data_IF_663498551612
#
_entry.id   IF_663498551612
#
_cell.length_a   1.000
_cell.length_b   1.000
_cell.length_c   1.000
_cell.angle_alpha   90.00
_cell.angle_beta   90.00
_cell.angle_gamma   90.00
#
_symmetry.space_group_name_H-M   'P 1'
#
loop_
_entity.id
_entity.type
_entity.pdbx_description
1 polymer ?
#
# COMPACT_ATOMS: atom_id res chain seq x y z
N UNK A 1 19.03 -30.91 55.68
CA UNK A 1 17.87 -29.62 55.25
C UNK A 1 18.67 -28.70 54.55
N UNK A 2 20.19 -28.21 55.18
CA UNK A 2 20.73 -27.37 54.65
C UNK A 2 21.81 -27.81 53.27
N UNK A 3 21.67 -28.99 52.70
CA UNK A 3 22.30 -29.18 51.84
C UNK A 3 21.38 -28.70 50.11
N UNK A 4 20.14 -29.18 50.29
CA UNK A 4 18.93 -29.03 49.49
C UNK A 4 19.01 -27.86 49.34
N UNK A 5 18.79 -27.06 50.05
CA UNK A 5 18.47 -25.49 49.69
C UNK A 5 19.96 -24.80 48.94
N UNK A 6 21.19 -24.95 49.44
CA UNK A 6 22.55 -25.04 48.61
C UNK A 6 22.17 -25.50 46.93
N UNK A 7 21.85 -27.10 46.69
CA UNK A 7 21.42 -27.68 45.60
C UNK A 7 20.50 -26.86 44.75
N UNK A 8 19.44 -26.28 45.54
CA UNK A 8 18.41 -25.07 44.57
C UNK A 8 18.95 -24.00 44.49
N UNK A 9 19.67 -22.97 45.28
CA UNK A 9 20.46 -21.65 44.85
C UNK A 9 21.26 -22.11 44.12
N UNK A 10 22.34 -23.28 43.84
CA UNK A 10 23.16 -23.49 42.12
C UNK A 10 22.36 -23.44 41.35
N UNK A 11 21.16 -24.19 41.57
CA UNK A 11 20.23 -24.38 39.77
C UNK A 11 19.88 -23.26 39.30
N UNK A 12 19.39 -22.37 40.84
CA UNK A 12 18.78 -21.01 40.14
C UNK A 12 20.31 -20.54 40.15
N UNK A 13 20.92 -20.24 40.20
CA UNK A 13 21.68 -19.26 40.06
C UNK A 13 23.10 -20.00 38.18
N UNK A 14 22.64 -21.08 38.13
CA UNK A 14 22.53 -21.60 37.05
C UNK A 14 21.54 -21.28 35.80
N UNK A 15 20.36 -21.58 36.57
CA UNK A 15 19.36 -20.96 35.64
C UNK A 15 19.65 -19.33 35.06
N UNK A 16 19.97 -18.59 35.99
CA UNK A 16 20.22 -17.18 35.79
C UNK A 16 22.03 -16.48 34.40
N UNK A 17 22.84 -17.31 35.50
CA UNK A 17 23.68 -17.43 34.20
C UNK A 17 23.12 -17.33 32.83
N UNK A 18 22.49 -18.98 32.78
CA UNK A 18 21.81 -19.16 31.11
C UNK A 18 21.13 -18.09 30.52
N UNK A 19 20.07 -17.08 31.32
CA UNK A 19 19.46 -16.24 30.97
C UNK A 19 20.88 -14.97 30.64
N UNK A 20 21.59 -14.57 31.32
CA UNK A 20 22.31 -13.66 30.93
C UNK A 20 23.24 -13.88 29.74
N UNK A 21 23.88 -15.13 29.54
CA UNK A 21 24.74 -15.62 28.72
C UNK A 21 23.60 -15.93 27.36
N UNK A 22 23.14 -16.03 26.79
CA UNK A 22 21.92 -16.07 25.67
C UNK A 22 21.96 -14.19 25.10
N UNK A 23 23.28 -14.27 24.56
CA UNK A 23 22.92 -12.94 23.59
C UNK A 23 22.57 -14.06 22.66
N UNK A 24 21.42 -14.02 22.45
CA UNK A 24 20.53 -14.58 21.27
C UNK A 24 20.71 -13.16 19.87
N UNK A 25 21.21 -13.46 19.11
CA UNK A 25 21.57 -12.68 17.95
C UNK A 25 20.29 -12.88 16.65
N UNK A 26 18.89 -12.46 17.76
CA UNK A 26 18.15 -12.31 16.45
C UNK A 26 18.97 -12.02 15.14
N UNK A 27 19.16 -13.46 14.37
CA UNK A 27 19.33 -13.34 13.09
C UNK A 27 18.29 -12.93 12.36
N UNK A 28 18.37 -11.39 11.22
CA UNK A 28 17.85 -10.33 10.78
C UNK A 28 17.58 -11.93 9.68
N UNK A 29 16.59 -12.63 9.55
CA UNK A 29 16.34 -13.31 8.97
C UNK A 29 15.52 -12.73 7.90
N UNK A 30 16.87 -12.10 6.66
CA UNK A 30 16.32 -11.60 5.60
C UNK A 30 15.73 -12.60 4.57
N UNK A 31 14.22 -13.07 4.56
CA UNK A 31 13.12 -13.65 3.93
C UNK A 31 13.25 -12.86 2.44
N UNK A 32 14.00 -13.32 0.94
CA UNK A 32 13.15 -12.41 0.13
C UNK A 32 12.11 -13.09 -0.32
N UNK A 33 10.89 -12.37 0.21
CA UNK A 33 9.74 -12.41 -0.14
C UNK A 33 9.75 -12.62 -1.41
N UNK A 34 9.17 -13.80 -1.91
CA UNK A 34 8.89 -13.45 -3.57
C UNK A 34 7.51 -12.96 -3.60
N UNK A 35 7.46 -11.81 -4.30
CA UNK A 35 6.75 -10.54 -4.47
C UNK A 35 5.48 -10.58 -5.61
N UNK A 36 4.21 -11.72 -5.66
CA UNK A 36 3.43 -11.55 -6.87
C UNK A 36 2.49 -10.38 -6.32
N UNK A 37 3.22 -9.37 -7.14
CA UNK A 37 2.47 -8.52 -7.95
C UNK A 37 1.21 -8.56 -8.83
N UNK A 38 -0.12 -8.41 -8.16
CA UNK A 38 -0.95 -8.35 -9.41
C UNK A 38 -0.56 -7.15 -10.51
N UNK A 39 -0.66 -7.67 -11.49
CA UNK A 39 -0.05 -6.60 -12.70
C UNK A 39 -1.39 -6.85 -13.58
N UNK A 40 -2.27 -5.64 -13.41
CA UNK A 40 -3.62 -5.80 -14.84
C UNK A 40 -3.14 -5.83 -16.30
N UNK A 41 -3.31 -6.82 -17.09
CA UNK A 41 -3.30 -6.89 -18.12
C UNK A 41 -3.63 -6.35 -19.33
N UNK A 42 -2.56 -5.19 -19.07
CA UNK A 42 -3.03 -4.52 -19.78
C UNK A 42 -2.95 -4.54 -21.68
N UNK A 43 -1.53 -5.51 -21.65
CA UNK A 43 -1.56 -5.50 -23.20
C UNK A 43 -2.81 -6.89 -23.90
N UNK A 44 -3.58 -7.32 -22.69
CA UNK A 44 -4.87 -7.83 -23.70
C UNK A 44 -6.48 -7.36 -23.53
N UNK A 45 -5.98 -6.31 -23.28
CA UNK A 45 -7.44 -5.29 -23.27
C UNK A 45 -8.17 -5.69 -24.15
N UNK A 46 -9.59 -5.82 -24.38
CA UNK A 46 -10.24 -5.79 -25.63
C UNK A 46 -10.38 -4.30 -26.19
N UNK A 47 -10.14 -3.76 -27.24
CA UNK A 47 -10.47 -3.24 -27.66
C UNK A 47 -11.58 -2.58 -28.67
N UNK A 48 -12.70 -3.44 -28.93
CA UNK A 48 -13.83 -3.66 -29.65
C UNK A 48 -15.06 -4.16 -28.51
N UNK A 49 -15.73 -3.65 -27.48
CA UNK A 49 -16.45 -3.79 -27.00
C UNK A 49 -18.07 -3.58 -27.31
N UNK A 50 -18.84 -4.53 -27.72
CA UNK A 50 -20.28 -3.91 -27.77
C UNK A 50 -20.91 -4.32 -26.35
N UNK A 51 -21.91 -3.17 -26.51
CA UNK A 51 -22.21 -2.95 -24.76
C UNK A 51 -23.55 -3.24 -25.40
N UNK A 52 -24.86 -4.43 -25.13
CA UNK A 52 -26.41 -4.32 -25.14
C UNK A 52 -26.47 -4.28 -23.49
N UNK A 53 -27.90 -3.11 -23.47
CA UNK A 53 -28.58 -2.54 -22.12
C UNK A 53 -29.95 -2.91 -22.75
N UNK A 54 -30.50 -4.34 -21.54
CA UNK A 54 -31.85 -4.26 -21.49
C UNK A 54 -32.67 -3.64 -20.84
N UNK A 55 -33.47 -2.98 -20.61
CA UNK A 55 -34.28 -2.33 -19.75
C UNK A 55 -35.87 -2.78 -19.54
N UNK A 56 -36.37 -3.20 -18.87
CA UNK A 56 -38.01 -4.09 -18.65
C UNK A 56 -38.72 -2.75 -18.22
N UNK A 57 -39.19 -2.30 -18.50
CA UNK A 57 -39.89 -1.13 -17.63
C UNK A 57 -41.48 -1.65 -17.42
N UNK A 58 -42.09 -1.21 -16.36
CA UNK A 58 -43.39 -1.48 -15.61
C UNK A 58 -44.75 -1.61 -16.49
N UNK A 59 -45.45 -2.48 -16.32
CA UNK A 59 -46.90 -1.87 -17.08
C UNK A 59 -47.39 -0.65 -17.23
N UNK A 60 -47.81 0.17 -17.75
CA UNK A 60 -48.68 1.37 -18.54
C UNK A 60 -46.91 2.31 -18.36
N UNK A 61 -45.94 2.19 -18.61
CA UNK A 61 -44.90 3.13 -18.71
C UNK A 61 -44.51 3.59 -20.00
N UNK A 62 -45.03 5.04 -20.61
CA UNK A 62 -44.65 5.37 -21.86
C UNK A 62 -42.81 5.26 -22.44
N UNK A 63 -42.89 3.56 -23.19
CA UNK A 63 -41.57 3.99 -24.04
C UNK A 63 -40.79 5.05 -24.74
N UNK A 64 -41.62 6.07 -25.32
CA UNK A 64 -41.47 6.55 -26.51
C UNK A 64 -40.52 8.01 -26.10
N UNK A 65 -40.37 8.35 -24.87
CA UNK A 65 -39.52 9.11 -24.13
C UNK A 65 -38.29 9.04 -24.02
N UNK A 66 -37.59 7.52 -23.85
CA UNK A 66 -36.08 7.10 -23.77
C UNK A 66 -35.35 7.68 -24.30
N UNK A 67 -34.28 8.70 -24.03
CA UNK A 67 -33.40 8.59 -24.72
C UNK A 67 -32.09 8.60 -23.78
N UNK A 68 -30.78 7.44 -24.63
CA UNK A 68 -29.98 7.42 -23.73
C UNK A 68 -28.76 8.66 -24.49
N UNK A 69 -28.24 9.27 -23.32
CA UNK A 69 -26.87 9.54 -23.79
C UNK A 69 -25.73 9.77 -23.08
N UNK A 70 -24.36 9.85 -23.42
CA UNK A 70 -23.46 9.75 -22.76
C UNK A 70 -23.01 11.38 -22.33
N UNK A 71 -22.97 11.25 -20.98
CA UNK A 71 -22.48 13.01 -20.32
C UNK A 71 -21.48 13.71 -20.91
N UNK A 72 -21.24 14.68 -20.84
CA UNK A 72 -19.51 15.64 -21.14
C UNK A 72 -18.34 14.81 -20.69
N UNK A 73 -18.95 14.70 -18.98
CA UNK A 73 -17.94 14.37 -18.30
C UNK A 73 -18.00 12.86 -17.66
N UNK A 74 -17.68 11.55 -17.52
CA UNK A 74 -17.86 10.53 -16.74
C UNK A 74 -18.64 10.72 -15.61
N UNK A 75 -19.55 10.04 -15.05
CA UNK A 75 -20.26 10.34 -13.67
C UNK A 75 -21.04 11.75 -13.80
N UNK A 76 -21.05 12.22 -14.64
CA UNK A 76 -21.90 13.47 -14.96
C UNK A 76 -21.51 14.45 -13.88
N UNK A 77 -20.49 14.73 -13.85
CA UNK A 77 -19.61 15.97 -13.23
C UNK A 77 -19.57 16.95 -14.04
N UNK A 78 -19.77 17.95 -13.05
CA UNK A 78 -19.52 19.77 -13.89
C UNK A 78 -18.07 19.99 -13.82
N UNK A 79 -17.18 19.49 -13.31
CA UNK A 79 -15.68 20.11 -13.45
C UNK A 79 -14.60 18.67 -13.76
N UNK A 80 -13.52 19.18 -14.46
CA UNK A 80 -12.44 18.07 -14.47
C UNK A 80 -11.30 18.73 -13.58
N UNK A 81 -10.99 17.85 -12.92
CA UNK A 81 -9.00 17.79 -12.39
C UNK A 81 -8.20 16.90 -12.79
N UNK A 82 -7.12 17.08 -13.48
CA UNK A 82 -6.14 16.17 -13.78
C UNK A 82 -4.93 16.61 -13.25
N UNK A 83 -4.06 15.48 -12.55
CA UNK A 83 -2.83 15.39 -11.66
C UNK A 83 -2.00 14.64 -12.05
N UNK A 84 -0.76 15.22 -12.50
CA UNK A 84 0.59 14.14 -12.69
C UNK A 84 1.39 14.92 -12.29
N UNK A 85 2.21 13.75 -11.63
CA UNK A 85 3.15 13.60 -10.43
C UNK A 85 4.77 13.50 -11.37
N UNK A 86 5.57 14.42 -11.48
CA UNK A 86 6.59 14.39 -12.31
C UNK A 86 7.60 13.97 -11.66
N UNK A 87 9.06 13.49 -12.20
CA UNK A 87 10.04 13.64 -11.59
C UNK A 87 10.34 11.80 -11.23
N UNK A 88 9.16 10.79 -11.46
CA UNK A 88 8.95 9.34 -11.12
C UNK A 88 9.77 9.45 -9.76
N UNK A 89 8.81 10.34 -8.81
CA UNK A 89 9.46 10.65 -7.43
C UNK A 89 8.31 9.53 -6.47
N UNK A 90 9.64 9.27 -5.32
CA UNK A 90 9.11 8.25 -4.41
C UNK A 90 7.61 8.72 -3.46
N UNK A 91 7.53 9.73 -3.60
CA UNK A 91 6.40 10.24 -2.78
C UNK A 91 4.95 9.78 -3.54
N UNK A 92 4.83 10.00 -4.99
CA UNK A 92 4.03 9.72 -5.83
C UNK A 92 3.40 7.86 -5.16
N UNK A 93 3.66 7.39 -4.75
CA UNK A 93 3.46 5.59 -3.84
C UNK A 93 3.04 5.84 -2.39
N UNK A 94 4.61 6.84 -1.68
CA UNK A 94 4.31 6.70 -0.33
C UNK A 94 3.24 7.85 0.17
N UNK A 95 2.74 9.11 -0.55
CA UNK A 95 2.15 10.07 -0.48
C UNK A 95 1.05 9.99 -0.51
N UNK A 96 0.91 10.34 -2.37
CA UNK A 96 0.20 10.37 -3.33
C UNK A 96 -1.12 9.34 -3.36
N UNK A 97 -0.20 8.37 -4.01
CA UNK A 97 -0.72 6.91 -3.72
C UNK A 97 -1.96 6.82 -2.60
N UNK A 98 -0.87 6.61 -1.61
CA UNK A 98 -1.42 6.20 0.11
C UNK A 98 -2.08 6.96 0.24
N UNK A 99 -2.51 8.69 0.45
CA UNK A 99 -3.57 8.88 0.71
C UNK A 99 -4.90 8.60 0.47
N UNK A 100 -4.58 8.77 -1.39
CA UNK A 100 -6.06 8.51 -2.10
C UNK A 100 -6.55 7.08 -1.23
N UNK A 101 -5.33 6.23 -0.78
CA UNK A 101 -6.39 4.56 -0.85
C UNK A 101 -6.43 4.32 0.61
N UNK A 102 -6.22 5.52 1.71
CA UNK A 102 -6.10 5.24 2.69
C UNK A 102 -5.13 4.15 3.67
N UNK A 103 -3.93 4.40 2.69
CA UNK A 103 -2.44 3.94 3.16
C UNK A 103 -1.75 4.33 4.62
N UNK A 104 -1.19 4.16 5.49
CA UNK A 104 -0.30 4.92 6.06
C UNK A 104 0.81 6.10 5.72
N UNK A 105 0.47 6.96 6.75
CA UNK A 105 1.51 8.41 5.69
C UNK A 105 2.43 8.53 7.22
N UNK A 106 3.54 8.79 6.95
CA UNK A 106 4.13 9.80 7.46
C UNK A 106 4.70 10.90 6.65
N UNK A 107 5.31 11.67 7.52
CA UNK A 107 5.63 13.25 7.77
C UNK A 107 7.08 13.69 7.02
N UNK A 108 8.14 12.15 7.44
CA UNK A 108 9.52 12.13 7.22
C UNK A 108 10.23 11.39 6.67
N UNK A 109 9.27 10.25 6.23
CA UNK A 109 9.58 9.12 6.17
C UNK A 109 8.82 8.52 4.34
N UNK A 110 10.25 7.64 3.61
CA UNK A 110 9.17 6.96 2.16
C UNK A 110 9.20 5.34 2.34
N UNK A 111 8.64 5.14 2.09
CA UNK A 111 8.61 3.26 2.22
C UNK A 111 7.62 2.46 0.58
N UNK A 112 7.95 1.79 0.44
CA UNK A 112 8.15 0.81 -0.88
C UNK A 112 6.74 -0.52 -0.49
N UNK A 113 6.37 -0.57 -1.37
CA UNK A 113 5.62 -1.64 -1.41
C UNK A 113 5.45 -3.02 -0.72
N UNK A 114 7.15 -3.07 -0.98
CA UNK A 114 7.55 -4.46 0.52
C UNK A 114 7.28 -4.41 1.58
N UNK A 115 7.69 -2.75 2.20
CA UNK A 115 7.32 -2.42 3.55
C UNK A 115 6.56 -2.79 3.87
N UNK A 116 5.28 -1.99 2.93
CA UNK A 116 3.77 -1.79 3.53
C UNK A 116 3.21 -3.39 3.37
N UNK A 117 3.73 -4.04 2.51
CA UNK A 117 3.09 -5.34 2.65
C UNK A 117 3.85 -6.55 4.06
N UNK A 118 5.06 -6.23 3.97
CA UNK A 118 5.48 -7.21 5.53
C UNK A 118 5.29 -6.27 6.60
N UNK A 119 4.75 -5.30 6.69
CA UNK A 119 4.50 -4.23 7.91
C UNK A 119 5.60 -4.22 8.58
N UNK A 120 6.79 -4.06 7.74
CA UNK A 120 8.15 -3.46 8.07
C UNK A 120 7.85 -1.84 7.93
N UNK A 121 7.07 -1.24 8.87
CA UNK A 121 6.61 0.27 8.59
C UNK A 121 7.00 1.19 9.48
N UNK A 122 7.73 2.75 9.02
CA UNK A 122 8.25 3.52 10.27
C UNK A 122 7.33 3.91 11.03
N UNK A 123 8.17 4.41 12.50
CA UNK A 123 7.37 5.05 13.24
C UNK A 123 6.57 6.20 13.41
N UNK A 124 5.22 6.29 14.10
CA UNK A 124 4.92 8.17 13.50
C UNK A 124 3.63 7.78 12.69
N UNK A 125 3.05 6.24 12.33
CA UNK A 125 1.93 6.45 11.06
C UNK A 125 0.97 7.91 11.75
N UNK A 126 0.49 7.96 10.32
CA UNK A 126 -0.96 8.80 10.47
C UNK A 126 -1.92 8.53 9.55
N UNK A 127 -3.18 7.97 10.07
CA UNK A 127 -4.27 7.86 8.73
C UNK A 127 -5.50 9.15 8.39
N UNK A 128 -5.79 9.56 7.77
CA UNK A 128 -7.11 10.10 7.34
C UNK A 128 -8.06 9.17 7.44
N UNK A 129 -8.25 8.34 8.27
CA UNK A 129 -9.24 7.46 8.89
C UNK A 129 -10.60 7.15 7.03
N UNK A 130 -10.06 7.79 6.04
CA UNK A 130 -10.66 7.60 4.81
C UNK A 130 -9.90 7.69 3.78
N UNK A 131 -10.39 6.52 2.41
CA UNK A 131 -10.28 6.85 1.23
C UNK A 131 -10.82 8.49 0.63
N UNK A 132 -9.63 9.12 -0.47
CA UNK A 132 -10.14 9.86 -1.00
C UNK A 132 -10.55 9.67 -2.54
N UNK A 133 -11.56 10.12 -2.55
CA UNK A 133 -12.36 10.30 -3.40
C UNK A 133 -13.91 11.26 -3.81
N UNK A 134 -14.55 10.57 -5.07
CA UNK A 134 -16.08 11.29 -5.20
C UNK A 134 -16.96 10.11 -5.54
N UNK A 135 -17.51 9.68 -5.70
CA UNK A 135 -18.96 8.69 -6.02
C UNK A 135 -19.02 8.86 -7.69
N UNK A 136 -19.57 7.62 -8.08
CA UNK A 136 -19.94 7.47 -9.45
C UNK A 136 -21.27 8.07 -9.44
N UNK A 137 -22.47 8.89 -8.61
CA UNK A 137 -23.72 8.79 -8.61
C UNK A 137 -24.59 8.12 -8.35
N UNK A 138 -24.49 6.78 -8.41
CA UNK A 138 -25.03 5.70 -7.80
C UNK A 138 -24.86 4.92 -6.67
N UNK A 139 -24.01 5.86 -5.91
CA UNK A 139 -23.69 5.69 -4.75
C UNK A 139 -22.26 4.49 -4.69
N UNK A 140 -21.10 4.37 -5.30
CA UNK A 140 -20.26 3.77 -5.30
C UNK A 140 -18.99 4.62 -4.96
N UNK A 141 -17.86 4.44 -4.30
CA UNK A 141 -16.76 5.44 -4.27
C UNK A 141 -16.08 5.27 -5.19
N UNK A 142 -15.83 6.15 -5.95
CA UNK A 142 -14.35 6.63 -7.05
C UNK A 142 -12.92 7.13 -6.55
N UNK A 143 -12.37 6.19 -6.27
CA UNK A 143 -10.88 7.04 -6.24
C UNK A 143 -10.60 7.88 -6.78
N UNK A 144 -9.84 9.34 -6.62
CA UNK A 144 -9.10 10.16 -7.67
C UNK A 144 -7.91 8.95 -7.87
N UNK A 145 -8.33 9.50 -9.55
CA UNK A 145 -6.85 8.86 -9.40
C UNK A 145 -6.18 10.13 -10.16
N UNK A 146 -4.17 9.68 -10.59
CA UNK A 146 -3.46 10.72 -10.52
C UNK A 146 -2.38 9.78 -11.52
N UNK A 147 -1.50 10.37 -12.57
CA UNK A 147 -0.40 9.96 -13.36
C UNK A 147 0.95 10.16 -12.30
N UNK A 148 1.91 9.46 -13.22
CA UNK A 148 3.49 9.93 -12.72
C UNK A 148 4.20 9.56 -13.58
N UNK A 149 5.32 10.41 -14.10
CA UNK A 149 6.25 10.11 -14.43
C UNK A 149 7.01 8.73 -14.57
N UNK A 150 7.69 7.92 -14.98
CA UNK A 150 8.67 7.28 -15.12
C UNK A 150 10.07 7.49 -15.73
N UNK A 151 10.59 6.81 -14.94
CA UNK A 151 12.03 6.95 -15.47
C UNK A 151 12.90 5.27 -15.73
N UNK A 152 11.97 4.49 -16.73
CA UNK A 152 12.57 3.04 -17.30
C UNK A 152 13.43 3.01 -17.79
N UNK A 153 14.57 4.06 -18.25
CA UNK A 153 15.71 3.41 -18.56
C UNK A 153 16.72 3.82 -17.48
N UNK A 154 16.66 4.51 -16.53
CA UNK A 154 17.41 4.25 -15.41
C UNK A 154 17.74 3.12 -14.33
N UNK A 155 18.98 2.85 -14.11
CA UNK A 155 19.14 1.35 -13.24
C UNK A 155 18.72 1.66 -11.71
N UNK A 156 18.09 3.07 -11.35
CA UNK A 156 17.98 3.09 -10.02
C UNK A 156 16.61 2.90 -9.63
N UNK A 157 15.85 1.98 -10.76
CA UNK A 157 14.23 2.01 -10.53
C UNK A 157 14.22 0.37 -10.42
N UNK A 158 15.30 0.04 -10.49
CA UNK A 158 15.61 -1.65 -9.98
C UNK A 158 16.10 -1.76 -8.69
N UNK A 159 15.89 -0.89 -8.02
CA UNK A 159 16.58 -0.75 -6.62
C UNK A 159 15.62 -1.19 -6.16
N UNK A 160 16.15 -2.89 -5.32
CA UNK A 160 15.55 -3.62 -4.57
C UNK A 160 15.35 -2.60 -3.12
N UNK A 161 14.00 -2.99 -2.41
CA UNK A 161 13.66 -2.73 -0.81
C UNK A 161 14.39 -3.67 0.10
N UNK A 162 15.06 -2.74 0.89
CA UNK A 162 15.48 -2.92 2.10
C UNK A 162 14.50 -3.25 3.36
N UNK A 163 13.81 -4.98 3.54
CA UNK A 163 13.14 -5.33 4.95
C UNK A 163 13.45 -5.65 5.78
N UNK A 164 12.74 -4.95 6.92
CA UNK A 164 13.83 -5.28 8.23
C UNK A 164 12.28 -5.28 9.68
N UNK A 165 11.26 -6.55 9.22
CA UNK A 165 10.40 -6.22 10.13
C UNK A 165 10.86 -6.04 12.21
N UNK A 166 10.38 -5.05 12.71
CA UNK A 166 10.67 -4.87 14.03
C UNK A 166 12.11 -4.02 14.35
N UNK A 167 12.99 -4.24 13.06
CA UNK A 167 14.10 -3.28 13.80
C UNK A 167 14.19 -1.75 14.05
N UNK A 168 14.58 -1.58 14.73
CA UNK A 168 13.83 -0.07 15.48
C UNK A 168 15.22 0.49 15.63
N UNK A 169 16.72 0.18 15.75
CA UNK A 169 17.84 0.69 15.74
C UNK A 169 17.89 2.22 15.01
N UNK A 170 17.59 1.83 13.30
CA UNK A 170 17.55 3.12 12.80
C UNK A 170 16.55 3.03 11.45
N UNK A 171 16.32 3.85 10.99
CA UNK A 171 15.40 4.24 9.65
C UNK A 171 15.33 4.05 8.58
N UNK A 172 16.89 4.43 8.02
CA UNK A 172 17.10 5.02 6.55
C UNK A 172 16.92 3.76 5.73
N UNK A 173 16.21 2.65 5.87
CA UNK A 173 15.33 1.94 4.64
C UNK A 173 14.17 2.85 4.29
N UNK A 174 13.67 3.73 5.07
CA UNK A 174 12.67 4.82 4.90
C UNK A 174 13.38 5.88 4.62
N UNK A 175 13.85 6.22 4.51
CA UNK A 175 14.89 7.63 3.44
C UNK A 175 14.56 7.75 1.90
N UNK A 176 13.74 8.90 1.88
CA UNK A 176 13.54 8.83 0.10
C UNK A 176 15.03 8.56 -0.79
N UNK A 177 14.39 7.72 -1.50
CA UNK A 177 15.34 7.21 -2.41
C UNK A 177 15.48 8.63 -3.10
N UNK A 178 16.81 8.65 -3.67
CA UNK A 178 17.07 9.63 -5.01
C UNK A 178 16.93 9.09 -6.48
N UNK A 179 16.21 9.81 -7.00
CA UNK A 179 16.02 10.26 -8.40
C UNK A 179 16.94 10.44 -9.51
#
# INVERSE_FOLDING_TARGET
MFDMYKFYCSLLFLNLMFCFGSCVKIKDIYEEQEFRNYLYPYSSENSEIDLELLVQLKENSAKDDIKAQIPILKYNKSWLMLLTQDDCVHSAFSNTWAAINGKPLYANYYYDIAHLIAGDLPPGAYYLGKTLGSTDGTGKEIRFAFTTTLAPEYEWMNEASIVRVGYKTNYYRFAKKMV
#
